data_IF_348819675341
#
_entry.id   IF_348819675341
#
_cell.length_a   1.000
_cell.length_b   1.000
_cell.length_c   1.000
_cell.angle_alpha   90.00
_cell.angle_beta   90.00
_cell.angle_gamma   90.00
#
_symmetry.space_group_name_H-M   'P 1'
#
loop_
_entity.id
_entity.type
_entity.pdbx_description
1 polymer ?
#
# COMPACT_ATOMS: atom_id res chain seq x y z
N UNK A 1 -17.81 17.01 0.55
CA UNK A 1 -17.03 15.43 1.43
C UNK A 1 -18.25 14.71 1.50
N UNK A 2 -17.18 13.50 0.99
CA UNK A 2 -18.07 11.97 0.67
C UNK A 2 -19.00 11.69 1.93
N UNK A 3 -20.38 11.86 2.05
CA UNK A 3 -21.08 11.19 2.49
C UNK A 3 -21.30 9.27 2.18
N UNK A 4 -22.10 8.78 3.23
CA UNK A 4 -22.54 7.60 3.34
C UNK A 4 -23.94 7.36 2.34
N UNK A 5 -23.76 6.79 1.52
CA UNK A 5 -24.75 6.19 0.33
C UNK A 5 -25.53 5.06 1.04
N UNK A 6 -26.82 5.86 1.00
CA UNK A 6 -28.29 4.88 1.41
C UNK A 6 -28.98 3.65 0.40
N UNK A 7 -27.93 3.62 -0.31
CA UNK A 7 -28.43 2.53 -1.29
C UNK A 7 -27.79 0.83 -0.81
N UNK A 8 -28.63 0.36 -0.66
CA UNK A 8 -28.41 -1.24 0.04
C UNK A 8 -27.76 -1.94 -1.50
N UNK A 9 -27.89 -1.43 -2.75
CA UNK A 9 -27.08 -2.30 -3.45
C UNK A 9 -25.37 -2.15 -3.58
N UNK A 10 -25.94 -1.01 -3.92
CA UNK A 10 -24.13 -0.04 -3.80
C UNK A 10 -23.36 -0.79 -2.67
N UNK A 11 -24.04 -0.90 -1.62
CA UNK A 11 -23.33 -1.15 0.25
C UNK A 11 -23.00 -2.95 -0.36
N UNK A 12 -23.94 -3.42 -0.87
CA UNK A 12 -24.35 -4.98 -0.80
C UNK A 12 -23.15 -5.58 -1.87
N UNK A 13 -22.78 -4.75 -3.32
CA UNK A 13 -22.07 -4.89 -3.84
C UNK A 13 -20.16 -4.46 -3.94
N UNK A 14 -20.16 -3.43 -2.90
CA UNK A 14 -19.05 -2.92 -2.65
C UNK A 14 -18.34 -4.19 -1.68
N UNK A 15 -19.20 -4.63 -0.52
CA UNK A 15 -18.77 -5.68 0.36
C UNK A 15 -18.17 -7.17 -0.23
N UNK A 16 -19.31 -7.07 -1.73
CA UNK A 16 -18.87 -8.33 -2.43
C UNK A 16 -17.50 -8.45 -3.08
N UNK A 17 -17.32 -6.90 -3.36
CA UNK A 17 -16.06 -6.85 -4.94
C UNK A 17 -14.63 -6.41 -3.81
N UNK A 18 -15.11 -5.76 -2.75
CA UNK A 18 -13.38 -4.90 -2.11
C UNK A 18 -12.72 -6.20 -2.00
N UNK A 19 -13.18 -8.03 -0.93
CA UNK A 19 -12.58 -9.17 -1.19
C UNK A 19 -11.35 -9.32 -2.73
N UNK A 20 -12.82 -9.45 -3.56
CA UNK A 20 -11.87 -9.91 -4.88
C UNK A 20 -11.12 -8.85 -5.31
N UNK A 21 -11.28 -7.61 -5.36
CA UNK A 21 -9.84 -6.23 -5.72
C UNK A 21 -9.00 -6.83 -4.65
N UNK A 22 -8.98 -6.84 -3.76
CA UNK A 22 -7.62 -7.08 -2.74
C UNK A 22 -7.29 -8.12 -3.16
N UNK A 23 -8.01 -9.62 -3.33
CA UNK A 23 -7.37 -10.67 -3.64
C UNK A 23 -6.65 -10.52 -5.17
N UNK A 24 -7.32 -9.96 -5.85
CA UNK A 24 -6.44 -9.98 -7.47
C UNK A 24 -5.07 -8.74 -7.27
N UNK A 25 -5.03 -7.88 -6.16
CA UNK A 25 -4.31 -6.62 -6.10
C UNK A 25 -2.82 -7.12 -5.49
N UNK A 26 -3.12 -8.89 -4.33
CA UNK A 26 -2.02 -9.63 -3.89
C UNK A 26 -1.41 -10.40 -5.24
N UNK A 27 -2.45 -10.89 -5.72
CA UNK A 27 -2.08 -11.76 -7.36
C UNK A 27 -0.91 -10.79 -7.87
N UNK A 28 -1.37 -9.49 -8.52
CA UNK A 28 -0.79 -8.90 -9.27
C UNK A 28 0.65 -8.62 -8.49
N UNK A 29 0.87 -8.37 -7.03
CA UNK A 29 2.02 -7.85 -6.47
C UNK A 29 3.08 -9.44 -6.33
N UNK A 30 2.31 -10.41 -6.24
CA UNK A 30 3.30 -11.75 -5.89
C UNK A 30 3.69 -12.14 -7.40
N UNK A 31 3.12 -11.96 -8.74
CA UNK A 31 3.42 -12.25 -9.85
C UNK A 31 3.92 -11.01 -10.94
N UNK A 32 4.62 -10.15 -9.94
CA UNK A 32 5.20 -9.03 -10.56
C UNK A 32 6.78 -9.36 -11.16
N UNK A 33 6.81 -10.22 -10.58
CA UNK A 33 7.93 -10.79 -11.98
C UNK A 33 8.13 -11.98 -12.80
N UNK A 34 6.86 -12.56 -13.21
CA UNK A 34 6.53 -12.98 -13.99
C UNK A 34 5.27 -13.00 -15.07
N UNK A 35 4.90 -11.29 -14.34
CA UNK A 35 3.53 -11.02 -15.71
C UNK A 35 3.50 -9.55 -15.78
N UNK A 36 2.76 -8.77 -16.58
CA UNK A 36 2.74 -7.87 -16.44
C UNK A 36 1.91 -6.75 -15.01
N UNK A 37 2.63 -6.40 -14.33
CA UNK A 37 2.66 -6.04 -13.17
C UNK A 37 3.22 -5.65 -12.21
N UNK A 38 3.34 -5.94 -10.74
CA UNK A 38 4.40 -5.66 -10.00
C UNK A 38 3.46 -4.69 -8.75
N UNK A 39 4.54 -4.33 -7.60
CA UNK A 39 4.25 -4.11 -6.48
C UNK A 39 3.50 -2.16 -6.61
N UNK A 40 3.69 -1.72 -8.03
CA UNK A 40 3.29 -0.79 -7.86
C UNK A 40 1.91 -0.40 -8.38
N UNK A 41 1.71 -1.73 -8.96
CA UNK A 41 0.46 -1.84 -10.14
C UNK A 41 -0.96 -2.09 -9.03
N UNK A 42 -0.04 -3.60 -8.29
CA UNK A 42 -1.12 -4.10 -7.26
C UNK A 42 -1.56 -3.26 -5.84
N UNK A 43 -0.55 -2.15 -5.47
CA UNK A 43 -0.93 -1.06 -4.53
C UNK A 43 -1.76 -0.14 -5.30
N UNK A 44 -1.84 0.50 -6.32
CA UNK A 44 -3.15 1.16 -6.74
C UNK A 44 -4.29 0.26 -6.96
N UNK A 45 -4.43 -0.95 -7.10
CA UNK A 45 -5.20 -1.53 -7.26
C UNK A 45 -6.10 -1.84 -5.82
N UNK A 46 -5.15 -2.12 -4.79
CA UNK A 46 -5.55 -2.34 -3.43
C UNK A 46 -5.62 -1.09 -2.77
N UNK A 47 -5.23 0.22 -2.96
CA UNK A 47 -5.97 1.18 -3.06
C UNK A 47 -7.38 1.95 -3.25
N UNK A 48 -7.60 1.54 -4.29
CA UNK A 48 -8.58 1.69 -5.05
C UNK A 48 -9.71 1.19 -4.53
N UNK A 49 -9.59 -1.08 -3.52
CA UNK A 49 -10.42 -1.15 -2.65
C UNK A 49 -10.75 -0.47 -1.51
N UNK A 50 -9.69 0.40 -0.95
CA UNK A 50 -10.21 0.98 0.07
C UNK A 50 -10.88 2.46 -0.36
N UNK A 51 -10.47 3.07 -1.17
CA UNK A 51 -10.72 4.05 -1.95
C UNK A 51 -12.73 3.70 -2.07
N UNK A 52 -13.12 2.39 -2.74
CA UNK A 52 -14.48 1.88 -2.76
C UNK A 52 -14.97 2.23 -1.60
N UNK A 53 -14.59 1.12 -0.33
CA UNK A 53 -15.01 1.60 1.08
C UNK A 53 -15.76 3.25 1.54
N UNK A 54 -14.52 4.12 1.17
CA UNK A 54 -14.76 5.32 1.24
C UNK A 54 -15.76 5.76 0.48
N UNK A 55 -16.42 5.68 -0.71
CA UNK A 55 -16.94 5.92 -1.55
C UNK A 55 -18.89 5.63 -1.04
N UNK A 56 -18.46 4.32 -0.42
CA UNK A 56 -19.82 3.38 -0.13
C UNK A 56 -20.25 4.00 1.13
N UNK A 57 -19.06 3.66 2.06
CA UNK A 57 -19.52 4.28 3.70
C UNK A 57 -19.46 5.67 4.09
N UNK A 58 -18.90 6.34 3.23
CA UNK A 58 -18.30 7.67 3.54
C UNK A 58 -16.94 7.94 4.45
N UNK A 59 -16.63 9.18 4.69
CA UNK A 59 -15.22 9.70 5.07
C UNK A 59 -15.27 9.15 6.65
N UNK A 60 -16.33 10.00 7.45
CA UNK A 60 -16.47 9.13 8.81
C UNK A 60 -16.58 7.99 9.04
N UNK A 61 -17.16 7.37 8.49
CA UNK A 61 -16.85 6.05 9.08
C UNK A 61 -15.97 5.37 8.62
N UNK A 62 -15.14 5.63 7.70
CA UNK A 62 -13.55 5.27 7.22
C UNK A 62 -12.25 6.06 8.58
N UNK A 63 -12.25 7.43 8.24
CA UNK A 63 -11.63 7.72 9.49
C UNK A 63 -11.26 6.88 10.89
N UNK A 64 -12.67 6.62 11.34
CA UNK A 64 -13.03 5.89 12.40
C UNK A 64 -11.80 4.39 12.27
N UNK A 65 -12.16 3.95 11.09
CA UNK A 65 -10.98 2.55 11.05
C UNK A 65 -9.94 2.78 10.05
N UNK A 66 -9.80 3.27 9.54
CA UNK A 66 -7.68 3.67 8.85
C UNK A 66 -7.46 5.13 9.75
N UNK A 67 -6.84 5.15 10.71
CA UNK A 67 -6.01 6.46 11.38
C UNK A 67 -5.10 7.06 10.32
N UNK A 68 -4.78 7.84 10.54
CA UNK A 68 -3.42 9.29 9.27
C UNK A 68 -2.22 8.24 9.84
N UNK A 69 -2.44 8.01 11.18
CA UNK A 69 -0.81 7.59 12.00
C UNK A 69 -0.90 5.87 11.34
N UNK A 70 -1.87 5.41 10.68
CA UNK A 70 -1.58 3.65 10.14
C UNK A 70 -1.30 3.95 8.54
N UNK A 71 -1.66 5.02 8.13
CA UNK A 71 -1.16 5.38 6.65
C UNK A 71 0.01 5.72 6.68
N UNK A 72 0.38 6.63 7.65
CA UNK A 72 2.17 6.77 8.10
C UNK A 72 3.00 5.71 7.88
N UNK A 73 2.53 5.03 8.75
CA UNK A 73 3.12 3.22 9.47
C UNK A 73 3.52 2.69 8.41
N UNK A 74 2.18 2.52 6.86
CA UNK A 74 1.79 1.43 6.29
C UNK A 74 3.29 2.29 4.57
N UNK A 75 2.87 3.53 4.39
CA UNK A 75 4.20 4.00 3.99
C UNK A 75 5.32 4.25 4.34
N UNK A 76 5.71 4.29 5.29
CA UNK A 76 6.87 4.32 5.91
C UNK A 76 7.57 2.87 6.13
N UNK A 77 6.41 1.72 6.13
CA UNK A 77 7.28 0.57 6.43
C UNK A 77 7.23 0.04 4.72
N UNK A 78 6.36 0.54 3.93
CA UNK A 78 7.28 -0.19 2.65
C UNK A 78 8.38 0.26 1.99
N UNK A 79 8.29 2.44 2.28
CA UNK A 79 9.95 2.44 2.10
C UNK A 79 11.11 1.69 2.64
N UNK A 80 10.60 1.53 3.76
CA UNK A 80 11.93 0.40 4.54
C UNK A 80 12.25 -0.60 4.61
N UNK A 81 11.27 -1.14 3.99
CA UNK A 81 11.44 -3.02 3.50
C UNK A 81 12.50 -2.84 2.04
N UNK A 82 12.28 -1.76 1.15
CA UNK A 82 12.38 -1.21 -0.30
C UNK A 82 13.97 -0.92 -0.16
N UNK A 83 14.25 -0.06 0.85
CA UNK A 83 15.53 0.25 1.47
C UNK A 83 16.50 -0.09 2.25
N UNK A 84 15.78 -1.06 3.16
CA UNK A 84 16.37 -2.55 3.86
C UNK A 84 16.59 -3.33 3.12
N UNK A 85 15.81 -4.16 2.34
CA UNK A 85 16.42 -4.96 0.99
C UNK A 85 17.75 -5.12 0.70
N UNK A 86 17.72 -2.90 -0.13
CA UNK A 86 18.77 -2.48 -0.52
C UNK A 86 20.66 -2.31 0.35
N UNK A 87 20.38 -1.76 1.64
CA UNK A 87 20.82 -2.13 2.41
C UNK A 87 21.60 -3.13 2.71
N UNK A 88 20.87 -4.25 2.66
CA UNK A 88 20.94 -5.75 3.41
C UNK A 88 22.08 -6.51 1.92
N UNK A 89 22.02 -5.79 0.68
CA UNK A 89 22.87 -6.35 0.07
C UNK A 89 23.85 -5.45 -0.13
N UNK A 90 24.30 -4.46 0.05
CA UNK A 90 25.10 -3.59 0.33
C UNK A 90 26.21 -4.04 1.66
N UNK A 91 25.46 -4.49 2.42
CA UNK A 91 26.37 -5.07 3.92
C UNK A 91 26.98 -6.69 3.09
N UNK A 92 26.04 -7.33 2.34
CA UNK A 92 26.46 -8.40 1.93
C UNK A 92 27.88 -8.10 0.76
N UNK A 93 28.12 -6.94 0.73
CA UNK A 93 29.11 -6.99 -0.92
C UNK A 93 28.79 -6.31 -1.44
N UNK A 94 27.61 -6.40 -1.87
CA UNK A 94 27.15 -6.14 -3.22
C UNK A 94 26.57 -4.77 -3.25
N UNK A 95 26.23 -4.41 -4.45
CA UNK A 95 25.61 -3.18 -4.97
C UNK A 95 24.45 -3.15 -4.53
N UNK A 96 23.80 -1.49 -4.28
CA UNK A 96 22.57 -1.89 -4.02
C UNK A 96 21.84 -2.15 -4.85
N UNK A 97 20.56 -3.08 -4.24
CA UNK A 97 19.49 -4.43 -4.86
C UNK A 97 20.16 -5.10 -5.33
N UNK A 98 21.89 -5.58 -5.38
CA UNK A 98 22.37 -6.75 -5.82
C UNK A 98 21.75 -8.03 -5.46
N UNK A 99 20.26 -8.39 -5.41
CA UNK A 99 19.76 -9.64 -5.22
C UNK A 99 20.25 -10.82 -5.00
N UNK A 100 21.45 -10.85 -5.72
CA UNK A 100 22.27 -12.08 -5.79
C UNK A 100 22.89 -12.58 -4.43
N UNK A 101 23.54 -11.45 -3.92
CA UNK A 101 23.67 -11.31 -2.25
C UNK A 101 23.15 -12.24 -1.46
N UNK A 102 21.87 -12.55 -1.62
CA UNK A 102 21.31 -12.14 -0.75
C UNK A 102 21.08 -14.11 -0.65
N UNK A 103 21.17 -14.60 -1.62
CA UNK A 103 21.64 -16.10 -1.13
C UNK A 103 22.31 -16.52 -0.65
N UNK A 104 23.23 -15.77 0.32
CA UNK A 104 24.32 -15.72 1.35
C UNK A 104 23.31 -15.47 2.76
N UNK A 105 22.76 -14.65 2.72
CA UNK A 105 22.04 -15.10 3.96
C UNK A 105 20.50 -16.17 3.84
N UNK A 106 19.85 -15.93 2.85
CA UNK A 106 18.79 -16.79 2.33
C UNK A 106 18.86 -18.63 2.33
N UNK A 107 20.46 -18.90 1.97
CA UNK A 107 21.30 -20.06 2.05
C UNK A 107 20.31 -20.71 0.62
N UNK A 108 20.54 -19.79 -0.29
CA UNK A 108 19.33 -20.46 -1.75
C UNK A 108 20.38 -20.56 -3.11
N UNK A 109 20.13 -20.70 -3.84
CA UNK A 109 20.12 -20.62 -5.16
C UNK A 109 20.64 -19.24 -5.64
N UNK A 110 21.81 -18.39 -6.50
CA UNK A 110 21.48 -17.11 -6.82
C UNK A 110 20.08 -16.70 -7.32
N UNK A 111 19.96 -17.32 -8.48
CA UNK A 111 18.61 -16.58 -9.29
C UNK A 111 17.29 -17.06 -8.11
N UNK A 112 17.43 -18.36 -7.26
CA UNK A 112 16.08 -18.15 -6.36
C UNK A 112 16.08 -16.55 -5.40
N UNK A 113 17.44 -16.45 -4.64
CA UNK A 113 17.97 -15.35 -4.11
C UNK A 113 17.08 -13.80 -5.16
N UNK A 114 17.52 -13.72 -6.22
CA UNK A 114 17.34 -12.84 -7.25
C UNK A 114 14.98 -12.44 -7.07
N UNK A 115 14.83 -13.84 -7.17
CA UNK A 115 12.91 -13.87 -7.52
C UNK A 115 12.51 -13.13 -6.04
N UNK A 116 13.17 -13.69 -5.16
CA UNK A 116 12.73 -13.34 -3.30
C UNK A 116 13.17 -11.79 -3.30
N UNK A 117 14.45 -11.50 -3.47
CA UNK A 117 14.53 -10.09 -3.14
C UNK A 117 13.29 -9.18 -4.33
N UNK A 118 13.31 -9.82 -5.55
CA UNK A 118 12.18 -9.15 -6.14
C UNK A 118 11.11 -8.55 -5.74
N UNK A 119 10.58 -9.96 -5.60
CA UNK A 119 9.27 -10.11 -4.47
C UNK A 119 9.26 -9.14 -3.38
N UNK A 120 10.09 -9.09 -2.43
CA UNK A 120 10.32 -8.33 -0.88
C UNK A 120 9.82 -6.90 -1.79
N UNK A 121 11.22 -6.81 -2.69
CA UNK A 121 10.84 -5.28 -2.91
C UNK A 121 9.32 -4.92 -3.69
N UNK A 122 8.96 -5.46 -4.62
CA UNK A 122 7.39 -5.42 -4.92
C UNK A 122 6.57 -5.10 -4.00
N UNK A 123 6.49 -6.17 -2.75
CA UNK A 123 6.02 -5.88 -1.73
C UNK A 123 6.09 -4.71 -0.32
N UNK A 124 7.23 -4.26 -0.87
CA UNK A 124 7.62 -2.71 0.19
C UNK A 124 6.80 -1.57 -0.86
N UNK A 125 7.55 -1.82 -2.21
CA UNK A 125 6.51 -0.96 -3.29
C UNK A 125 4.90 -0.50 -3.26
N UNK A 126 4.63 -1.67 -3.11
CA UNK A 126 2.83 -2.12 -3.26
C UNK A 126 2.06 -1.47 -1.84
N UNK A 127 3.16 -1.87 -0.43
CA UNK A 127 2.51 -1.50 0.39
C UNK A 127 2.99 0.46 0.50
N UNK A 128 3.96 0.70 0.29
CA UNK A 128 3.74 1.94 0.03
C UNK A 128 3.01 2.64 -0.92
N UNK A 129 2.86 2.21 -1.96
CA UNK A 129 1.57 3.04 -3.05
C UNK A 129 0.47 2.90 -2.64
N UNK A 130 0.16 1.43 -2.08
CA UNK A 130 -1.00 1.44 -1.62
C UNK A 130 -1.37 2.73 -0.09
N UNK A 131 -0.67 2.71 0.50
CA UNK A 131 -0.67 3.91 1.45
C UNK A 131 -0.65 5.40 1.05
N UNK A 132 0.07 5.76 0.06
CA UNK A 132 -0.05 6.96 0.00
C UNK A 132 -0.87 7.10 -1.27
N UNK A 133 -1.49 6.15 -2.15
CA UNK A 133 -2.64 6.15 -3.09
C UNK A 133 -3.81 6.37 -2.49
N UNK A 134 -3.98 6.15 -1.38
CA UNK A 134 -5.50 6.03 -0.51
C UNK A 134 -4.84 7.18 0.60
N UNK A 135 -3.73 7.72 1.27
CA UNK A 135 -3.76 9.29 1.75
C UNK A 135 -4.59 10.11 0.99
N UNK A 136 -3.63 10.08 -0.13
CA UNK A 136 -3.87 11.47 -1.17
C UNK A 136 -5.77 11.47 -1.87
N UNK A 137 -6.49 10.32 -1.72
CA UNK A 137 -7.56 10.41 -1.81
C UNK A 137 -8.38 10.62 -0.94
N UNK A 138 -8.10 10.12 0.39
CA UNK A 138 -8.69 10.51 1.49
C UNK A 138 -8.15 12.00 2.16
N UNK A 139 -7.13 12.37 2.08
CA UNK A 139 -7.55 13.82 2.47
C UNK A 139 -7.49 15.19 1.59
N UNK A 140 -7.77 14.50 -0.31
CA UNK A 140 -8.70 15.07 -0.85
C UNK A 140 -10.50 15.50 -0.31
N UNK A 141 -10.66 13.98 -0.25
CA UNK A 141 -12.36 13.79 0.23
C UNK A 141 -12.26 14.62 1.43
N UNK A 142 -11.20 14.13 2.90
CA UNK A 142 -11.95 15.02 4.40
C UNK A 142 -11.77 16.85 3.59
N UNK A 143 -11.50 17.14 2.68
CA UNK A 143 -11.48 18.56 2.38
C UNK A 143 -10.03 19.39 4.10
N UNK A 144 -9.79 20.40 2.95
CA UNK A 144 -8.72 21.18 3.93
C UNK A 144 -9.14 21.90 5.20
N UNK A 145 -9.57 21.00 6.20
CA UNK A 145 -9.27 21.21 7.56
C UNK A 145 -7.55 22.30 8.04
N UNK A 146 -7.33 23.02 6.87
CA UNK A 146 -6.06 24.08 7.40
C UNK A 146 -6.64 25.00 8.23
N UNK A 147 -6.46 24.47 9.49
CA UNK A 147 -6.29 25.52 10.54
C UNK A 147 -7.62 26.42 10.82
N UNK A 148 -8.35 25.64 11.56
CA UNK A 148 -9.29 26.33 12.58
C UNK A 148 -8.29 25.95 14.69
N UNK A 149 -7.13 26.58 14.37
CA UNK A 149 -6.52 26.24 15.78
C UNK A 149 -5.94 27.94 15.99
N UNK A 150 -6.66 28.84 15.72
CA UNK A 150 -6.07 30.27 16.02
C UNK A 150 -7.36 31.25 16.67
N UNK A 151 -8.37 30.31 16.81
CA UNK A 151 -9.58 30.79 17.88
C UNK A 151 -9.88 30.30 18.83
N UNK A 152 -9.08 30.34 20.20
CA UNK A 152 -9.18 30.34 21.51
C UNK A 152 -7.72 30.53 22.35
N UNK A 153 -7.22 32.13 21.60
CA UNK A 153 -7.08 32.84 22.73
C UNK A 153 -8.13 33.81 23.14
N UNK A 154 -8.06 33.72 24.26
CA UNK A 154 -9.20 34.22 25.76
C UNK A 154 -9.26 33.74 26.28
#
# INVERSE_FOLDING_TARGET
>A
MIEKSDDIIIKTMARIFVPFIQIYALYVIMHGHHSPGGGFQGGVILAASFILLIITYGVKDTQKRISDKAVAIFSSSGVFIYAGIGVVCLILGGNYLDYSKLAKLLHVVPAEARSLGILGVEIGVGLAVMAVMFSVFFNISKGEDVGEDKKNLG
#
